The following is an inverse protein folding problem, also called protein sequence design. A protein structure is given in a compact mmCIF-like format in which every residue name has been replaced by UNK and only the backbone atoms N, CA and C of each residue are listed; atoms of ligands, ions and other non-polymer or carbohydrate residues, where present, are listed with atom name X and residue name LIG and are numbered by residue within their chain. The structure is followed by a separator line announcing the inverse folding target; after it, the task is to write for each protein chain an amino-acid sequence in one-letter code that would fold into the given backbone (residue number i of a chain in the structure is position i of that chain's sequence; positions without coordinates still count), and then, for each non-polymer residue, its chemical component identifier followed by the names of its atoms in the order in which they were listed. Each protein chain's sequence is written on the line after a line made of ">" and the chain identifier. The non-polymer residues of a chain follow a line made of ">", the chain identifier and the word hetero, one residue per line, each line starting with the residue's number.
data_IF_534028700453
#
_entry.id   IF_534028700453
#
_cell.length_a   1.000
_cell.length_b   1.000
_cell.length_c   1.000
_cell.angle_alpha   90.00
_cell.angle_beta   90.00
_cell.angle_gamma   90.00
#
_symmetry.space_group_name_H-M   'P 1'
#
loop_
_entity.id
_entity.type
_entity.pdbx_description
1 polymer ?
#
# COMPACT_ATOMS: atom_id res chain seq x y z
N UNK A 1 22.47 -2.68 14.74
CA UNK A 1 20.47 -2.94 14.22
C UNK A 1 21.86 -3.60 12.76
N UNK A 2 20.85 -4.74 12.30
CA UNK A 2 20.84 -5.43 10.97
C UNK A 2 20.81 -4.02 10.07
N UNK A 3 21.21 -4.32 8.62
CA UNK A 3 20.89 -3.25 7.47
C UNK A 3 19.43 -3.88 7.04
N UNK A 4 18.54 -4.79 7.42
CA UNK A 4 17.08 -5.12 7.25
C UNK A 4 16.36 -4.55 7.62
N UNK A 5 16.89 -4.16 8.78
CA UNK A 5 15.96 -3.28 10.21
C UNK A 5 15.59 -2.37 9.97
N UNK A 6 16.55 -1.65 9.18
CA UNK A 6 16.70 0.12 9.41
C UNK A 6 16.01 0.30 7.79
N UNK A 7 15.83 -0.69 6.83
CA UNK A 7 14.96 -0.32 5.54
C UNK A 7 13.55 -0.60 6.34
N UNK A 8 13.80 -1.89 6.74
CA UNK A 8 12.32 -2.08 7.40
C UNK A 8 11.58 -1.25 8.12
N UNK A 9 12.12 -0.07 8.64
CA UNK A 9 11.83 0.85 9.29
C UNK A 9 11.64 2.19 8.44
N UNK A 10 12.25 2.29 7.86
CA UNK A 10 12.19 3.23 6.67
C UNK A 10 10.53 3.08 5.64
N UNK A 11 10.89 1.71 5.15
CA UNK A 11 9.40 1.14 4.39
C UNK A 11 7.78 1.74 6.00
N UNK A 12 8.49 1.48 7.03
CA UNK A 12 7.51 2.03 8.14
C UNK A 12 6.87 3.43 7.75
N UNK A 13 7.62 4.07 8.27
CA UNK A 13 7.70 5.27 8.09
C UNK A 13 7.05 5.73 6.87
N UNK A 14 7.09 5.58 5.85
CA UNK A 14 6.48 5.90 4.56
C UNK A 14 4.96 5.17 4.68
N UNK A 15 4.91 4.00 4.98
CA UNK A 15 3.57 3.19 5.08
C UNK A 15 2.66 4.31 6.04
N UNK A 16 3.26 5.00 7.33
CA UNK A 16 2.61 5.64 8.14
C UNK A 16 2.57 7.30 7.72
N UNK A 17 3.15 7.42 6.37
CA UNK A 17 3.36 8.88 5.82
C UNK A 17 2.00 8.92 5.09
N UNK A 18 1.35 7.84 4.44
CA UNK A 18 0.89 7.38 3.25
C UNK A 18 -0.71 7.14 3.98
N UNK A 19 -0.89 6.54 5.22
CA UNK A 19 -2.10 6.45 6.19
C UNK A 19 -2.38 7.99 6.77
N UNK A 20 -0.84 9.05 7.13
CA UNK A 20 -1.75 10.19 7.45
C UNK A 20 -1.94 10.84 6.76
N UNK A 21 -1.57 11.09 5.05
CA UNK A 21 -2.53 11.97 3.91
C UNK A 21 -3.92 11.20 4.21
N UNK A 22 -4.18 10.02 4.08
CA UNK A 22 -5.66 9.26 3.83
C UNK A 22 -6.35 9.76 5.01
N UNK A 23 -6.02 10.22 6.06
CA UNK A 23 -6.48 10.45 7.59
C UNK A 23 -6.80 11.68 7.38
N UNK A 24 -6.19 12.68 7.01
CA UNK A 24 -6.53 14.18 6.41
C UNK A 24 -7.24 14.50 5.34
N UNK A 25 -7.06 13.81 4.47
CA UNK A 25 -8.30 13.36 3.56
C UNK A 25 -9.95 12.97 3.57
N UNK A 26 -9.92 12.14 5.00
CA UNK A 26 -10.07 11.84 5.04
C UNK A 26 -11.45 12.58 6.16
N UNK A 27 -10.52 13.02 7.04
CA UNK A 27 -11.42 14.27 7.46
C UNK A 27 -11.76 15.53 7.33
N UNK A 28 -11.23 15.73 5.89
CA UNK A 28 -11.74 17.25 4.68
C UNK A 28 -12.79 16.55 4.56
N UNK A 29 -13.02 15.51 4.56
CA UNK A 29 -14.10 14.69 3.64
C UNK A 29 -15.53 15.04 4.40
N UNK A 30 -15.40 15.01 5.68
CA UNK A 30 -16.36 14.53 6.90
C UNK A 30 -16.36 15.66 6.93
N UNK A 31 -15.20 16.61 6.70
CA UNK A 31 -16.06 18.20 7.71
C UNK A 31 -16.47 18.87 6.77
N UNK A 32 -16.51 18.63 5.35
CA UNK A 32 -16.90 19.35 4.03
C UNK A 32 -18.67 19.07 4.28
N UNK A 33 -18.69 17.64 4.35
CA UNK A 33 -20.28 16.76 4.05
C UNK A 33 -20.96 17.29 5.43
N UNK A 34 -20.51 17.02 6.81
CA UNK A 34 -21.27 17.82 8.28
C UNK A 34 -21.56 19.34 8.09
N UNK A 35 -20.58 20.13 7.63
CA UNK A 35 -20.79 21.40 7.38
C UNK A 35 -21.93 22.07 5.84
N UNK A 36 -21.89 20.78 4.94
CA UNK A 36 -23.09 20.85 4.28
C UNK A 36 -24.41 20.17 4.79
N UNK A 37 -24.50 19.10 4.93
CA UNK A 37 -25.33 18.32 5.64
C UNK A 37 -25.60 18.14 7.36
N UNK A 38 -26.02 18.87 7.83
CA UNK A 38 -25.74 18.90 9.65
C UNK A 38 -26.35 17.47 9.67
N UNK A 39 -27.55 17.48 9.28
CA UNK A 39 -28.54 16.21 9.00
C UNK A 39 -27.65 14.69 9.54
N UNK A 40 -26.15 14.91 8.58
CA UNK A 40 -25.26 13.72 8.27
C UNK A 40 -24.90 13.36 9.43
N UNK A 41 -24.54 15.14 10.18
CA UNK A 41 -23.16 14.42 11.66
C UNK A 41 -24.32 13.73 12.76
N UNK A 42 -25.71 14.45 12.76
CA UNK A 42 -26.56 14.17 13.44
C UNK A 42 -26.89 12.27 13.37
N UNK A 43 -27.10 11.87 12.29
CA UNK A 43 -27.14 10.66 12.14
C UNK A 43 -26.18 9.62 12.44
N UNK A 44 -24.45 10.31 12.20
CA UNK A 44 -23.73 9.71 12.28
C UNK A 44 -23.42 9.28 14.19
N UNK A 45 -23.86 10.29 14.58
CA UNK A 45 -23.81 10.64 16.01
C UNK A 45 -24.92 9.34 16.59
N UNK A 46 -26.05 9.27 16.19
CA UNK A 46 -27.35 8.44 16.39
C UNK A 46 -26.74 6.68 16.22
N UNK A 47 -25.90 6.72 15.02
CA UNK A 47 -25.53 5.55 14.51
C UNK A 47 -24.47 4.84 15.37
N UNK A 48 -23.49 6.03 16.13
CA UNK A 48 -22.53 5.28 17.29
C UNK A 48 -23.14 5.06 18.49
N UNK A 49 -24.12 6.28 18.96
CA UNK A 49 -25.09 6.11 20.43
C UNK A 49 -25.91 4.26 20.08
N UNK A 50 -26.57 4.67 19.10
CA UNK A 50 -26.86 2.56 18.98
C UNK A 50 -25.77 1.85 19.45
N UNK A 51 -24.77 1.44 18.67
CA UNK A 51 -23.94 0.67 18.92
C UNK A 51 -23.12 0.50 20.15
N UNK A 52 -23.25 1.66 21.33
CA UNK A 52 -23.14 1.69 22.60
C UNK A 52 -24.17 1.09 23.48
N UNK A 53 -25.64 0.75 22.70
CA UNK A 53 -26.82 0.79 23.23
C UNK A 53 -26.83 -0.76 23.01
N UNK A 54 -26.50 -1.17 21.51
CA UNK A 54 -26.11 -2.61 21.63
C UNK A 54 -25.66 -3.88 22.43
N UNK A 55 -24.39 -2.85 22.79
CA UNK A 55 -23.36 -3.67 23.57
C UNK A 55 -24.24 -4.00 25.36
N UNK A 56 -24.99 -2.63 25.55
CA UNK A 56 -25.51 -2.25 26.80
C UNK A 56 -26.30 -3.64 26.56
N UNK A 57 -27.31 -3.93 26.01
CA UNK A 57 -28.23 -5.21 25.55
C UNK A 57 -27.31 -6.58 25.49
N UNK A 58 -26.32 -6.45 25.22
CA UNK A 58 -25.95 -8.15 24.96
C UNK A 58 -25.35 -8.35 26.25
N UNK A 59 -24.66 -7.12 27.49
CA UNK A 59 -23.95 -7.17 28.73
C UNK A 59 -25.45 -7.14 29.66
N UNK A 60 -26.44 -6.72 29.52
CA UNK A 60 -27.24 -7.20 30.56
C UNK A 60 -27.65 -8.17 31.08
N UNK A 61 -27.43 -8.62 32.20
CA UNK A 61 -28.24 -9.51 32.71
C UNK A 61 -30.08 -9.39 32.93
N UNK A 62 -30.58 -8.51 32.44
CA UNK A 62 -32.03 -8.34 33.04
C UNK A 62 -32.64 -9.72 31.96
N UNK A 63 -33.47 -10.12 33.26
CA UNK A 63 -33.96 -11.73 33.05
C UNK A 63 -35.35 -11.40 31.82
N UNK A 64 -35.58 -10.93 30.76
CA UNK A 64 -36.02 -10.91 29.25
C UNK A 64 -35.36 -11.11 28.42
N UNK A 65 -36.17 -10.78 27.13
CA UNK A 65 -35.55 -11.98 25.83
C UNK A 65 -35.41 -10.18 25.24
N UNK A 66 -33.75 -10.20 25.06
CA UNK A 66 -33.57 -8.85 24.25
C UNK A 66 -34.04 -8.87 23.01
N UNK A 67 -34.11 -10.54 22.42
CA UNK A 67 -34.67 -10.01 20.79
C UNK A 67 -35.29 -8.86 20.53
N UNK A 68 -36.61 -8.22 20.57
CA UNK A 68 -37.79 -7.54 20.47
C UNK A 68 -36.56 -6.06 20.65
N UNK A 69 -36.01 -5.94 21.36
CA UNK A 69 -34.93 -4.39 21.39
C UNK A 69 -33.93 -4.71 20.51
N UNK A 70 -33.18 -5.77 20.29
CA UNK A 70 -32.44 -5.79 19.42
C UNK A 70 -32.79 -5.53 17.60
N UNK A 71 -34.22 -5.93 17.44
CA UNK A 71 -34.82 -5.96 15.80
C UNK A 71 -34.95 -4.83 16.01
N UNK A 72 -35.72 -3.88 17.40
CA UNK A 72 -36.22 -1.99 16.77
C UNK A 72 -35.20 -1.48 16.32
N UNK A 73 -33.95 -1.93 17.51
CA UNK A 73 -32.74 -0.93 17.09
C UNK A 73 -31.94 -1.45 15.91
N UNK A 74 -31.89 -2.52 15.41
CA UNK A 74 -31.60 -2.78 13.81
C UNK A 74 -32.44 -2.00 13.05
N UNK A 75 -34.02 -2.25 12.93
CA UNK A 75 -34.65 -1.36 11.88
C UNK A 75 -34.33 -0.36 12.28
N UNK A 76 -34.13 1.00 13.33
CA UNK A 76 -33.85 2.31 13.22
C UNK A 76 -32.36 2.55 12.66
N UNK A 77 -31.31 1.23 12.93
CA UNK A 77 -30.28 1.80 12.41
C UNK A 77 -30.52 1.85 10.79
N UNK A 78 -30.57 0.57 10.15
CA UNK A 78 -31.07 0.32 8.54
C UNK A 78 -31.47 1.42 8.34
N UNK A 79 -32.71 2.71 9.05
CA UNK A 79 -33.52 3.10 8.25
C UNK A 79 -32.31 4.69 8.26
N UNK A 80 -31.60 4.85 9.38
CA UNK A 80 -30.67 5.68 9.34
C UNK A 80 -29.39 5.71 8.24
N UNK A 81 -29.19 4.72 8.05
CA UNK A 81 -27.98 4.49 7.08
C UNK A 81 -28.84 4.92 5.44
N UNK A 82 -30.22 4.25 5.46
CA UNK A 82 -30.68 5.04 4.23
C UNK A 82 -30.83 6.04 4.32
N UNK A 83 -31.19 6.83 4.63
CA UNK A 83 -31.39 8.47 5.20
C UNK A 83 -29.77 9.32 5.06
N UNK A 84 -28.99 8.34 5.29
CA UNK A 84 -27.59 9.23 5.51
C UNK A 84 -27.30 8.50 3.85
N UNK A 85 -27.21 7.91 3.19
CA UNK A 85 -26.85 7.14 1.92
C UNK A 85 -27.61 8.51 0.81
N UNK A 86 -28.85 8.76 0.70
CA UNK A 86 -29.86 9.55 0.26
C UNK A 86 -29.36 10.52 0.05
N UNK A 87 -28.95 11.26 1.65
CA UNK A 87 -28.60 12.69 1.95
C UNK A 87 -27.55 13.02 0.98
N UNK A 88 -26.52 12.03 1.19
CA UNK A 88 -24.84 12.42 0.13
C UNK A 88 -25.69 12.22 -1.16
N UNK A 89 -26.01 10.76 -1.62
CA UNK A 89 -26.13 11.15 -3.08
C UNK A 89 -27.47 12.09 -3.68
N UNK A 90 -28.20 12.57 -3.22
CA UNK A 90 -28.75 13.71 -3.56
C UNK A 90 -27.60 15.10 -3.46
N UNK A 91 -27.39 15.34 -2.77
CA UNK A 91 -25.93 16.38 -2.98
C UNK A 91 -24.96 16.22 -3.98
N UNK A 92 -24.60 15.30 -4.51
CA UNK A 92 -23.92 14.97 -5.67
C UNK A 92 -22.49 14.49 -5.39
N UNK A 93 -22.40 13.31 -4.26
CA UNK A 93 -21.59 12.62 -3.07
C UNK A 93 -21.88 11.43 -3.23
N UNK A 94 -20.81 10.12 -3.82
CA UNK A 94 -20.83 8.88 -3.25
C UNK A 94 -21.18 8.38 -2.26
N UNK A 95 -22.02 7.49 -1.89
CA UNK A 95 -22.40 6.77 -0.84
C UNK A 95 -21.74 6.42 0.36
N UNK A 96 -20.36 5.82 -0.21
CA UNK A 96 -18.99 5.76 0.67
C UNK A 96 -17.96 7.36 0.80
N UNK A 97 -18.14 8.19 0.59
CA UNK A 97 -17.30 9.76 0.29
C UNK A 97 -16.81 9.94 1.54
N UNK A 98 -17.36 9.66 2.59
CA UNK A 98 -16.88 10.26 4.03
C UNK A 98 -16.34 8.33 4.61
N UNK A 99 -16.14 7.59 4.09
CA UNK A 99 -15.63 6.38 4.35
C UNK A 99 -14.59 6.45 4.84
N UNK A 100 -13.27 5.34 5.41
CA UNK A 100 -12.13 5.20 5.95
C UNK A 100 -11.22 5.04 4.53
N UNK A 101 -10.54 5.91 3.98
CA UNK A 101 -9.48 5.63 2.81
C UNK A 101 -8.69 5.19 3.63
N UNK A 102 -7.57 3.94 2.66
CA UNK A 102 -6.56 3.36 3.01
C UNK A 102 -6.12 3.13 1.73
N UNK A 103 -4.96 3.28 1.54
CA UNK A 103 -4.21 2.62 0.17
C UNK A 103 -4.07 1.32 -0.02
N UNK A 104 -3.83 0.55 0.65
CA UNK A 104 -4.17 -1.19 0.78
C UNK A 104 -4.86 -2.25 1.31
N UNK A 105 -5.98 -1.78 0.73
CA UNK A 105 -7.30 -2.84 0.95
C UNK A 105 -7.47 -3.78 1.85
N UNK A 106 -5.89 -4.74 2.18
CA UNK A 106 -5.99 -5.83 2.79
C UNK A 106 -5.21 -5.36 4.03
N UNK A 107 -4.73 -5.01 4.45
CA UNK A 107 -4.31 -4.46 5.67
C UNK A 107 -4.49 -3.02 6.19
N UNK A 108 -5.82 -2.51 5.87
CA UNK A 108 -5.75 -0.84 5.77
C UNK A 108 -4.66 -0.06 6.21
N UNK A 109 -3.70 -0.38 5.38
CA UNK A 109 -2.25 0.68 6.30
C UNK A 109 -1.32 -0.03 7.51
N UNK A 110 -2.27 -0.70 7.83
CA UNK A 110 -0.87 -1.09 8.81
C UNK A 110 0.45 -1.84 9.06
N UNK A 111 0.14 -2.51 7.18
CA UNK A 111 1.26 -2.96 7.15
C UNK A 111 1.35 -4.39 7.53
N UNK A 112 0.37 -5.16 8.14
CA UNK A 112 0.75 -6.39 9.26
C UNK A 112 -1.28 -7.29 8.21
N UNK A 113 -1.16 -8.50 7.88
CA UNK A 113 -2.29 -9.13 7.07
C UNK A 113 -1.54 -10.47 8.17
N UNK A 114 -2.94 -10.95 8.80
CA UNK A 114 -2.97 -11.98 9.52
C UNK A 114 -1.71 -12.48 10.38
N UNK A 115 -1.05 -11.49 11.06
CA UNK A 115 0.58 -11.61 11.87
C UNK A 115 1.30 -11.64 10.82
N UNK A 116 1.44 -11.51 9.55
CA UNK A 116 2.25 -11.66 9.15
C UNK A 116 2.65 -10.01 8.61
N UNK A 117 4.03 -9.95 7.44
CA UNK A 117 4.30 -8.90 6.74
C UNK A 117 3.22 -8.77 5.49
N UNK A 118 2.03 -7.41 5.57
CA UNK A 118 1.46 -7.42 4.45
C UNK A 118 2.54 -7.15 2.89
N UNK A 119 1.60 -6.80 1.88
CA UNK A 119 2.76 -7.58 1.05
C UNK A 119 2.46 -5.56 0.06
N UNK A 120 1.98 -5.00 0.81
CA UNK A 120 1.75 -3.44 0.49
C UNK A 120 3.32 -2.88 1.12
N UNK A 121 3.88 -3.15 2.38
CA UNK A 121 4.60 -3.08 3.25
C UNK A 121 6.03 -3.76 2.63
N UNK A 122 5.61 -4.89 2.33
CA UNK A 122 7.02 -5.48 1.28
C UNK A 122 7.27 -4.54 0.39
N UNK A 123 6.53 -4.45 -0.54
CA UNK A 123 6.68 -3.51 -1.55
C UNK A 123 7.57 -2.27 -1.52
N UNK A 124 7.24 -1.63 -0.40
CA UNK A 124 7.96 -0.66 0.51
C UNK A 124 9.44 -0.69 0.51
N UNK A 125 9.51 -2.18 1.27
CA UNK A 125 10.90 -2.05 1.62
C UNK A 125 11.47 -2.68 0.53
N UNK A 126 11.08 -3.60 -0.42
CA UNK A 126 11.71 -3.60 -1.76
C UNK A 126 12.53 -2.33 -2.48
N UNK A 127 11.42 -1.64 -2.55
CA UNK A 127 11.42 0.12 -3.10
C UNK A 127 13.05 0.61 -2.13
N UNK A 128 12.91 0.69 -0.91
CA UNK A 128 13.54 1.08 -0.13
C UNK A 128 15.17 0.24 -0.77
N UNK A 129 15.14 -1.10 -0.19
CA UNK A 129 16.38 -2.27 -0.84
C UNK A 129 17.33 -1.61 -2.21
N UNK A 130 16.07 -1.66 -3.39
CA UNK A 130 16.27 -1.66 -4.87
C UNK A 130 17.18 -0.01 -4.61
N UNK A 131 16.68 0.60 -4.00
CA UNK A 131 17.40 2.56 -4.30
C UNK A 131 18.66 2.29 -2.86
N UNK A 132 18.89 1.76 -1.85
CA UNK A 132 20.16 1.14 -1.49
C UNK A 132 20.98 0.62 -2.45
N UNK A 133 20.94 -0.62 -3.03
CA UNK A 133 21.29 -0.90 -4.11
C UNK A 133 22.26 -0.35 -5.15
N UNK A 134 20.92 0.08 -5.83
CA UNK A 134 21.36 1.38 -6.80
C UNK A 134 21.99 2.31 -6.40
N UNK A 135 22.05 3.16 -5.36
CA UNK A 135 22.96 3.66 -5.33
C UNK A 135 24.72 3.32 -4.15
N UNK A 136 25.02 2.26 -4.00
CA UNK A 136 25.74 1.36 -4.30
C UNK A 136 26.31 0.69 -5.77
N UNK A 137 25.70 0.51 -6.31
CA UNK A 137 25.91 0.17 -7.74
C UNK A 137 26.46 1.19 -8.77
N UNK A 138 25.65 2.70 -8.68
CA UNK A 138 26.52 3.88 -8.86
C UNK A 138 27.74 4.39 -8.71
N UNK A 139 28.92 3.42 -8.62
CA UNK A 139 30.35 3.43 -8.40
C UNK A 139 31.16 4.83 -9.19
N UNK A 140 30.34 5.38 -10.17
CA UNK A 140 30.23 6.41 -11.03
C UNK A 140 31.72 5.96 -12.29
N UNK A 141 32.23 4.79 -11.96
CA UNK A 141 33.19 4.07 -12.80
C UNK A 141 33.17 2.84 -13.72
N UNK A 142 31.32 2.32 -13.70
CA UNK A 142 31.41 1.28 -14.59
C UNK A 142 31.37 2.22 -16.00
N UNK A 143 32.21 1.43 -16.91
CA UNK A 143 32.20 2.08 -18.37
C UNK A 143 32.51 1.15 -19.04
N UNK A 144 32.08 1.14 -20.12
CA UNK A 144 32.67 -0.12 -21.56
C UNK A 144 34.13 0.01 -21.20
N UNK A 145 34.99 1.91 -21.23
CA UNK A 145 36.42 1.56 -21.58
C UNK A 145 37.22 1.09 -20.21
N UNK A 146 36.24 0.56 -19.44
CA UNK A 146 37.00 0.00 -17.76
C UNK A 146 36.66 -1.21 -17.49
N UNK A 147 36.06 -2.08 -19.01
CA UNK A 147 35.85 -3.99 -18.97
C UNK A 147 37.03 -4.34 -19.21
N UNK A 148 37.24 -5.13 -18.43
CA UNK A 148 39.14 -5.75 -18.71
C UNK A 148 38.79 -7.26 -19.06
N UNK A 149 38.80 -7.95 -20.21
CA UNK A 149 38.49 -8.79 -20.50
C UNK A 149 39.69 -10.22 -19.87
N UNK A 150 40.62 -9.52 -19.43
CA UNK A 150 42.07 -10.20 -18.93
C UNK A 150 41.81 -11.32 -18.06
N UNK A 151 40.04 -10.72 -17.17
CA UNK A 151 39.81 -10.70 -15.45
C UNK A 151 39.49 -12.43 -15.40
N UNK A 152 38.83 -12.90 -17.27
CA UNK A 152 38.04 -14.18 -17.16
C UNK A 152 39.41 -14.63 -18.26
N UNK A 153 39.22 -16.66 -17.92
CA UNK A 153 40.35 -17.36 -18.07
C UNK A 153 40.01 -17.73 -19.74
N UNK A 154 40.63 -17.74 -20.22
CA UNK A 154 40.71 -18.40 -21.80
C UNK A 154 41.09 -20.13 -22.01
N UNK A 155 41.39 -20.37 -20.72
CA UNK A 155 41.06 -21.98 -21.27
C UNK A 155 39.12 -22.07 -21.05
N UNK A 156 38.86 -23.24 -22.06
CA UNK A 156 37.47 -23.80 -21.96
C UNK A 156 37.08 -24.30 -20.79
N UNK A 157 35.78 -23.72 -19.76
CA UNK A 157 35.12 -24.57 -19.07
C UNK A 157 34.87 -25.63 -19.28
N UNK A 158 35.22 -26.96 -17.92
CA UNK A 158 35.18 -28.25 -18.92
C UNK A 158 33.77 -28.78 -18.68
N UNK A 159 32.95 -27.90 -18.02
CA UNK A 159 31.54 -28.17 -18.23
C UNK A 159 30.54 -27.85 -19.27
N UNK A 160 31.28 -26.35 -19.84
CA UNK A 160 30.36 -25.84 -21.17
C UNK A 160 31.31 -25.89 -22.16
N UNK A 161 32.35 -25.93 -22.20
CA UNK A 161 33.20 -26.61 -23.19
C UNK A 161 33.32 -25.31 -23.54
N UNK A 162 33.43 -23.93 -23.30
CA UNK A 162 33.33 -22.33 -24.10
C UNK A 162 34.47 -21.64 -23.25
N UNK A 163 35.49 -20.83 -23.74
CA UNK A 163 36.33 -19.86 -23.16
C UNK A 163 35.52 -19.14 -22.34
N UNK A 164 35.59 -18.69 -20.76
CA UNK A 164 34.69 -17.47 -20.09
C UNK A 164 35.20 -16.26 -21.05
N UNK A 165 36.13 -15.79 -21.38
CA UNK A 165 36.81 -14.75 -22.21
C UNK A 165 36.32 -14.75 -23.30
N UNK A 166 36.29 -15.51 -24.34
CA UNK A 166 35.35 -15.70 -25.59
C UNK A 166 33.60 -15.73 -25.34
N UNK A 167 33.36 -16.09 -24.71
CA UNK A 167 31.91 -15.43 -23.49
C UNK A 167 31.59 -13.79 -23.39
N UNK A 168 32.11 -13.38 -22.99
CA UNK A 168 32.43 -12.24 -22.43
C UNK A 168 32.87 -11.42 -23.04
N UNK A 169 33.50 -11.39 -24.01
CA UNK A 169 33.70 -10.74 -25.60
C UNK A 169 32.46 -10.34 -25.79
N UNK A 170 32.17 -11.34 -26.49
CA UNK A 170 30.60 -11.67 -27.45
C UNK A 170 29.37 -10.92 -26.73
N UNK A 171 29.32 -10.93 -25.40
CA UNK A 171 28.59 -10.19 -24.28
C UNK A 171 28.58 -8.88 -24.25
N UNK A 172 30.01 -8.57 -23.86
CA UNK A 172 30.25 -6.92 -24.18
C UNK A 172 30.54 -6.37 -25.79
N UNK A 173 30.68 -6.95 -26.55
CA UNK A 173 30.64 -6.72 -27.87
C UNK A 173 28.84 -6.22 -28.03
N UNK A 174 28.01 -7.01 -27.83
CA UNK A 174 26.53 -6.98 -28.18
C UNK A 174 26.16 -6.07 -27.47
N UNK A 175 26.52 -5.94 -25.73
CA UNK A 175 25.95 -4.89 -25.20
C UNK A 175 26.50 -2.82 -25.71
N UNK A 176 27.47 -3.42 -25.78
CA UNK A 176 28.73 -2.13 -26.66
C UNK A 176 27.63 -1.47 -27.88
N UNK A 177 27.62 -2.24 -28.75
CA UNK A 177 26.65 -2.21 -30.13
C UNK A 177 24.79 -1.61 -29.57
N UNK A 178 24.12 -2.35 -28.63
CA UNK A 178 23.08 -1.92 -28.38
C UNK A 178 23.41 -0.42 -28.04
N UNK A 179 24.11 -0.33 -26.65
CA UNK A 179 24.24 0.82 -26.44
C UNK A 179 24.59 1.99 -27.45
N UNK A 180 25.69 1.67 -28.32
CA UNK A 180 25.55 2.69 -29.57
C UNK A 180 24.37 3.22 -30.17
N UNK A 181 23.55 2.04 -30.14
CA UNK A 181 22.37 2.24 -31.75
C UNK A 181 20.91 2.67 -30.26
N UNK A 182 21.35 2.75 -29.23
CA UNK A 182 19.83 3.28 -28.01
C UNK A 182 18.73 4.17 -28.72
N UNK A 183 18.00 4.05 -29.14
CA UNK A 183 17.59 5.39 -28.71
C UNK A 183 15.66 5.22 -28.45
N UNK A 184 15.48 6.06 -28.38
CA UNK A 184 14.06 6.52 -28.04
C UNK A 184 12.18 5.25 -28.91
N UNK A 185 12.91 5.21 -29.77
CA UNK A 185 12.29 3.54 -30.60
C UNK A 185 12.50 2.52 -30.49
N UNK A 186 13.66 2.47 -29.46
CA UNK A 186 14.12 0.72 -29.14
C UNK A 186 13.03 0.03 -29.06
N UNK A 187 12.83 -1.04 -29.01
CA UNK A 187 11.92 -2.14 -28.26
C UNK A 187 12.10 -1.90 -26.87
N UNK A 188 11.06 -2.38 -25.45
CA UNK A 188 11.37 -2.35 -24.45
C UNK A 188 11.56 -4.28 -24.08
#
# INVERSE_FOLDING_TARGET
>A
MSTSGRLLSKAREKLEAIRNVNQEEQRRRIDRVYARLPRVRSIDAALKAQMVELVGLTIRRQGGDPLPEIKALERANLALQAERAELLVAAGWPMDYTDEIYACPVCRDTGMDGGEICQCLWKLYNRELTAQLGTLLRCGNESFGKFDLNLYDTAADPKTGVSPRECMRLVYDTCLKYAKNFSQASPN
#
